data_IF_422900890876
#
_entry.id   IF_422900890876
#
_cell.length_a   1.000
_cell.length_b   1.000
_cell.length_c   1.000
_cell.angle_alpha   90.00
_cell.angle_beta   90.00
_cell.angle_gamma   90.00
#
_symmetry.space_group_name_H-M   'P 1'
#
loop_
_entity.id
_entity.type
_entity.pdbx_description
1 polymer ?
#
# COMPACT_ATOMS: atom_id res chain seq x y z
N UNK A 1 -37.22 16.85 -26.71
CA UNK A 1 -36.85 16.83 -24.93
C UNK A 1 -36.76 15.73 -24.60
N UNK A 2 -35.63 15.07 -24.56
CA UNK A 2 -35.02 13.46 -24.45
C UNK A 2 -33.64 14.16 -24.19
N UNK A 3 -33.19 15.31 -24.54
CA UNK A 3 -31.73 15.39 -23.15
C UNK A 3 -32.23 15.79 -22.20
N UNK A 4 -31.55 14.63 -20.93
CA UNK A 4 -30.52 14.51 -19.71
C UNK A 4 -30.69 12.96 -19.20
N UNK A 5 -31.18 11.82 -19.73
CA UNK A 5 -31.35 10.64 -18.62
C UNK A 5 -29.75 9.53 -19.27
N UNK A 6 -29.10 9.97 -20.40
CA UNK A 6 -27.63 9.64 -20.63
C UNK A 6 -26.53 9.54 -19.94
N UNK A 7 -26.26 10.81 -19.26
CA UNK A 7 -25.28 11.36 -18.37
C UNK A 7 -24.89 10.97 -17.37
N UNK A 8 -26.23 9.94 -16.47
CA UNK A 8 -25.80 9.10 -14.99
C UNK A 8 -24.95 7.57 -15.17
N UNK A 9 -24.78 7.05 -16.38
CA UNK A 9 -24.14 5.67 -16.49
C UNK A 9 -22.29 5.86 -16.63
N UNK A 10 -22.13 7.35 -16.62
CA UNK A 10 -20.69 7.27 -16.79
C UNK A 10 -19.36 7.34 -15.55
N UNK A 11 -20.58 7.89 -14.32
CA UNK A 11 -19.22 7.56 -13.38
C UNK A 11 -19.92 6.89 -12.17
N UNK A 12 -19.78 5.58 -12.33
CA UNK A 12 -20.60 4.53 -11.33
C UNK A 12 -18.66 4.54 -10.62
N UNK A 13 -18.41 4.67 -9.67
CA UNK A 13 -17.33 3.97 -8.39
C UNK A 13 -16.01 3.30 -9.38
N UNK A 14 -14.86 4.34 -9.50
CA UNK A 14 -13.32 4.36 -9.14
C UNK A 14 -13.17 3.82 -8.00
N UNK A 15 -14.22 2.31 -7.59
CA UNK A 15 -13.59 1.94 -6.30
C UNK A 15 -12.66 0.68 -6.97
N UNK A 16 -11.73 0.20 -6.74
CA UNK A 16 -11.02 -0.61 -6.94
C UNK A 16 -11.71 -2.08 -6.42
N UNK A 17 -12.42 -3.02 -7.04
CA UNK A 17 -13.15 -4.32 -6.16
C UNK A 17 -11.87 -5.08 -5.17
N UNK A 18 -12.71 -5.29 -4.26
CA UNK A 18 -11.61 -5.65 -3.03
C UNK A 18 -10.58 -6.82 -3.08
N UNK A 19 -10.98 -7.60 -4.31
CA UNK A 19 -10.63 -8.90 -4.63
C UNK A 19 -9.81 -9.11 -5.22
N UNK A 20 -9.13 -7.90 -6.52
CA UNK A 20 -8.46 -7.85 -8.03
C UNK A 20 -6.85 -7.92 -7.53
N UNK A 21 -6.45 -9.37 -7.51
CA UNK A 21 -4.93 -9.49 -7.55
C UNK A 21 -4.27 -9.05 -8.85
N UNK A 22 -3.43 -7.76 -8.30
CA UNK A 22 -2.49 -6.79 -8.58
C UNK A 22 -1.08 -7.34 -8.78
N UNK A 23 -0.08 -7.52 -9.34
CA UNK A 23 1.03 -7.84 -9.96
C UNK A 23 1.91 -6.19 -9.86
N UNK A 24 2.70 -6.42 -8.66
CA UNK A 24 3.89 -5.15 -9.03
C UNK A 24 5.03 -5.93 -9.88
N UNK A 25 6.00 -6.58 -9.31
CA UNK A 25 6.71 -7.57 -10.27
C UNK A 25 7.70 -8.22 -9.74
N UNK A 26 8.45 -8.88 -10.80
CA UNK A 26 9.34 -9.63 -10.21
C UNK A 26 10.91 -9.61 -10.55
N UNK A 27 11.50 -9.78 -9.51
CA UNK A 27 12.46 -10.66 -9.62
C UNK A 27 13.51 -11.93 -9.78
N UNK A 28 14.61 -12.28 -9.82
CA UNK A 28 15.05 -13.35 -9.80
C UNK A 28 14.99 -14.40 -8.28
N UNK A 29 14.30 -14.09 -7.42
CA UNK A 29 14.32 -14.37 -6.12
C UNK A 29 13.05 -13.75 -5.69
N UNK A 30 12.03 -13.69 -6.40
CA UNK A 30 10.90 -12.65 -5.33
C UNK A 30 9.47 -12.15 -6.31
N UNK A 31 8.79 -13.07 -6.25
CA UNK A 31 7.09 -11.91 -7.02
C UNK A 31 6.56 -11.54 -5.70
N UNK A 32 6.22 -10.60 -6.19
CA UNK A 32 5.14 -9.62 -5.57
C UNK A 32 3.89 -8.90 -6.35
N UNK A 33 2.89 -9.33 -5.58
CA UNK A 33 1.48 -8.93 -6.17
C UNK A 33 0.96 -8.06 -4.45
N UNK A 34 -0.38 -7.56 -4.85
CA UNK A 34 -0.97 -6.90 -3.50
C UNK A 34 -2.94 -7.30 -3.90
N UNK A 35 -3.37 -6.88 -3.05
CA UNK A 35 -4.67 -6.60 -3.24
C UNK A 35 -5.54 -5.08 -2.00
N UNK A 36 -6.38 -4.44 -3.03
CA UNK A 36 -6.81 -3.62 -1.38
C UNK A 36 -7.54 -4.29 -0.84
N UNK A 37 -7.53 -4.12 0.85
CA UNK A 37 -7.93 -4.60 1.45
C UNK A 37 -9.73 -3.83 1.97
N UNK A 38 -10.66 -3.43 0.61
CA UNK A 38 -11.79 -2.55 0.73
C UNK A 38 -12.06 -1.35 1.65
N UNK A 39 -10.78 -0.37 2.12
CA UNK A 39 -11.50 0.70 2.93
C UNK A 39 -11.69 1.83 1.58
N UNK A 40 -12.11 3.25 2.07
CA UNK A 40 -11.87 4.33 0.76
C UNK A 40 -11.45 5.62 1.59
N UNK A 41 -10.38 6.22 1.26
CA UNK A 41 -9.54 6.68 2.34
C UNK A 41 -8.75 8.09 2.07
N UNK A 42 -8.17 8.90 2.76
CA UNK A 42 -7.12 10.17 2.44
C UNK A 42 -6.32 10.32 4.00
N UNK A 43 -5.18 10.40 3.18
CA UNK A 43 -3.74 10.99 4.76
C UNK A 43 -3.13 10.02 5.31
N UNK A 44 -1.48 10.35 5.61
CA UNK A 44 -0.64 8.59 5.15
C UNK A 44 0.25 8.81 6.79
N UNK A 45 0.55 7.70 7.28
CA UNK A 45 1.81 6.83 7.85
C UNK A 45 1.17 5.51 7.84
N UNK A 46 2.18 4.11 8.17
CA UNK A 46 1.81 3.02 7.62
C UNK A 46 1.89 2.06 9.06
N UNK A 47 0.84 1.42 9.42
CA UNK A 47 0.58 0.03 10.24
C UNK A 47 1.42 -1.15 9.40
N UNK A 48 2.42 -1.71 9.86
CA UNK A 48 2.72 -2.92 9.11
C UNK A 48 2.73 -3.96 9.61
N UNK A 49 1.57 -4.94 9.15
CA UNK A 49 0.94 -6.22 9.99
C UNK A 49 2.09 -7.60 9.18
N UNK A 50 3.19 -7.76 9.52
CA UNK A 50 3.82 -9.58 8.38
C UNK A 50 3.70 -10.41 9.41
N UNK A 51 2.90 -11.57 7.96
CA UNK A 51 3.02 -12.73 8.72
C UNK A 51 3.79 -14.06 7.44
N UNK A 52 4.40 -14.51 8.31
CA UNK A 52 5.62 -15.47 7.77
C UNK A 52 5.11 -16.94 7.54
N UNK A 53 4.82 -17.78 6.68
CA UNK A 53 4.52 -19.42 6.95
C UNK A 53 3.74 -19.54 8.31
N UNK A 54 2.57 -18.72 8.58
CA UNK A 54 1.70 -18.59 9.75
C UNK A 54 2.43 -17.82 11.19
N UNK A 55 3.34 -17.80 10.85
CA UNK A 55 3.72 -16.34 12.07
C UNK A 55 3.40 -15.22 12.12
N UNK A 56 2.94 -14.79 13.10
CA UNK A 56 2.53 -13.35 12.93
C UNK A 56 3.77 -12.41 13.87
N UNK A 57 4.18 -11.88 13.02
CA UNK A 57 4.94 -10.49 13.79
C UNK A 57 4.51 -9.40 14.21
N UNK A 58 5.24 -9.14 15.51
CA UNK A 58 4.32 -7.53 16.18
C UNK A 58 4.20 -6.72 15.09
N UNK A 59 3.34 -5.96 15.04
CA UNK A 59 3.10 -4.83 14.14
C UNK A 59 4.35 -3.07 14.69
N UNK A 60 4.55 -3.12 13.72
CA UNK A 60 5.46 -2.12 13.06
C UNK A 60 4.45 -0.60 12.66
N UNK A 61 4.90 0.14 13.60
CA UNK A 61 4.56 1.53 13.12
C UNK A 61 5.80 2.67 12.72
N UNK A 62 5.75 2.74 11.38
CA UNK A 62 6.30 3.66 10.41
C UNK A 62 5.85 4.77 10.49
N UNK A 63 6.82 5.86 10.73
CA UNK A 63 6.45 7.69 10.88
C UNK A 63 6.68 7.77 9.09
N UNK A 64 6.06 8.15 8.45
CA UNK A 64 6.80 9.01 7.30
C UNK A 64 6.85 10.14 6.95
N UNK A 65 5.80 10.98 7.59
CA UNK A 65 5.62 12.24 7.90
C UNK A 65 5.37 13.12 9.28
N UNK A 66 6.16 13.90 9.36
CA UNK A 66 6.60 14.08 11.51
C UNK A 66 5.64 15.13 11.64
N UNK A 67 5.54 16.17 10.54
CA UNK A 67 4.61 17.33 10.27
C UNK A 67 5.88 18.87 10.34
N UNK A 68 6.83 18.50 10.43
CA UNK A 68 7.72 19.84 10.53
C UNK A 68 9.59 18.91 9.89
N UNK A 69 9.64 19.62 9.15
CA UNK A 69 11.12 19.20 8.35
C UNK A 69 11.43 18.09 7.75
N UNK A 70 10.16 17.52 7.19
CA UNK A 70 9.99 15.96 6.79
C UNK A 70 10.69 15.75 5.32
N UNK A 71 11.53 14.55 5.05
CA UNK A 71 12.69 14.15 4.37
C UNK A 71 11.77 14.17 2.63
N UNK A 72 9.93 13.83 3.02
CA UNK A 72 9.25 13.43 1.52
C UNK A 72 8.81 14.80 1.25
N UNK A 73 9.08 15.21 -0.06
CA UNK A 73 8.15 16.61 -0.76
C UNK A 73 6.76 16.08 -0.61
N UNK A 74 5.68 14.66 -0.80
CA UNK A 74 4.56 14.23 -0.55
C UNK A 74 4.22 14.78 1.03
N UNK A 75 5.14 14.66 2.35
CA UNK A 75 4.06 15.08 3.11
C UNK A 75 3.28 16.50 3.42
N UNK A 76 3.56 17.32 2.50
CA UNK A 76 2.90 18.96 2.02
C UNK A 76 2.08 18.88 1.34
N UNK A 77 1.53 17.48 0.93
CA UNK A 77 0.30 17.16 -0.16
C UNK A 77 -1.13 17.44 0.43
N UNK A 78 -1.96 18.06 0.17
CA UNK A 78 -2.97 18.49 0.66
C UNK A 78 -4.43 17.38 0.23
N UNK A 79 -5.24 17.50 0.72
CA UNK A 79 -6.61 16.33 0.41
C UNK A 79 -6.97 16.64 -1.42
N UNK A 80 -6.88 15.68 -1.76
CA UNK A 80 -7.56 16.12 -3.41
C UNK A 80 -6.23 16.44 -4.35
N UNK A 81 -5.11 16.81 -3.60
CA UNK A 81 -3.85 16.63 -4.80
C UNK A 81 -3.55 15.41 -5.68
N UNK A 82 -2.85 15.83 -6.25
CA UNK A 82 -2.42 14.49 -7.15
C UNK A 82 -0.82 14.39 -6.52
N UNK A 83 -0.32 13.46 -6.11
CA UNK A 83 1.17 12.97 -5.73
C UNK A 83 1.54 11.98 -6.56
N UNK A 84 2.55 12.85 -7.61
CA UNK A 84 3.33 12.55 -8.86
C UNK A 84 4.74 11.89 -8.26
N UNK A 85 5.33 11.26 -7.65
CA UNK A 85 6.65 11.07 -6.97
C UNK A 85 7.40 9.63 -6.89
N UNK A 86 8.57 9.90 -7.26
CA UNK A 86 9.68 9.25 -7.30
C UNK A 86 10.09 8.77 -5.64
N UNK A 87 9.90 8.15 -4.43
CA UNK A 87 11.11 7.51 -3.62
C UNK A 87 11.79 6.33 -4.01
N UNK A 88 13.42 6.52 -3.87
CA UNK A 88 14.48 5.76 -3.86
C UNK A 88 14.36 4.94 -2.59
N UNK A 89 14.48 3.52 -2.55
CA UNK A 89 14.91 2.71 -1.73
C UNK A 89 16.11 1.94 -1.50
N UNK A 90 16.73 1.26 -0.42
CA UNK A 90 17.90 0.37 -0.58
C UNK A 90 17.40 -0.41 0.87
N UNK A 91 17.62 -1.54 0.42
CA UNK A 91 17.99 -2.69 1.64
C UNK A 91 19.25 -3.13 1.72
N UNK A 92 19.91 -3.49 2.36
CA UNK A 92 21.22 -4.72 2.69
C UNK A 92 21.04 -5.34 3.75
N UNK A 93 21.40 -6.69 4.33
CA UNK A 93 21.65 -7.43 5.73
C UNK A 93 20.34 -7.99 6.21
N UNK A 94 19.39 -8.59 5.22
CA UNK A 94 18.67 -9.10 6.14
C UNK A 94 18.51 -10.29 4.81
N UNK A 95 18.35 -11.51 5.72
CA UNK A 95 18.32 -12.81 5.11
C UNK A 95 16.92 -13.12 4.96
N UNK A 96 16.04 -13.14 4.62
CA UNK A 96 14.83 -13.76 4.25
C UNK A 96 14.66 -15.28 4.02
N UNK A 97 14.11 -16.04 5.04
CA UNK A 97 14.03 -17.53 5.03
C UNK A 97 13.08 -17.65 3.69
N UNK A 98 12.74 -18.88 2.75
CA UNK A 98 12.16 -19.04 1.50
C UNK A 98 10.53 -19.46 2.06
N UNK A 99 9.79 -18.82 1.75
CA UNK A 99 8.33 -18.92 1.86
C UNK A 99 7.75 -18.03 1.11
N UNK A 100 6.12 -17.75 1.52
CA UNK A 100 5.34 -17.18 1.41
C UNK A 100 5.37 -15.68 2.31
N UNK A 101 5.41 -14.60 2.14
CA UNK A 101 5.26 -13.52 3.55
C UNK A 101 3.41 -12.83 2.56
N UNK A 102 3.21 -12.64 4.04
CA UNK A 102 1.70 -11.45 3.75
C UNK A 102 2.19 -10.04 4.63
N UNK A 103 1.64 -9.02 3.84
CA UNK A 103 2.51 -7.43 4.93
C UNK A 103 1.13 -6.99 4.91
N UNK A 104 0.66 -6.73 5.45
CA UNK A 104 -0.93 -5.66 5.35
C UNK A 104 -0.17 -4.62 5.78
N UNK A 105 -0.14 -3.08 4.94
CA UNK A 105 0.28 -2.11 5.10
C UNK A 105 -0.87 -1.26 5.30
N UNK A 106 -1.34 -0.75 6.49
CA UNK A 106 -2.64 0.39 6.74
C UNK A 106 -2.05 1.50 6.70
N UNK A 107 -2.24 2.48 5.97
CA UNK A 107 -2.30 3.74 6.35
C UNK A 107 -3.07 4.39 6.75
N UNK A 108 -2.89 5.59 7.43
CA UNK A 108 -3.33 6.62 8.68
C UNK A 108 -2.86 7.96 8.36
N UNK A 109 -3.95 8.59 8.99
CA UNK A 109 -4.38 10.29 8.90
C UNK A 109 -3.63 10.88 10.96
N UNK A 110 -2.44 11.81 10.83
CA UNK A 110 -1.97 11.98 11.93
C UNK A 110 -2.44 12.54 13.19
N UNK A 111 -3.36 13.46 12.68
CA UNK A 111 -4.45 14.32 13.42
C UNK A 111 -5.62 13.54 13.85
N UNK A 112 -6.34 12.70 12.72
CA UNK A 112 -7.76 11.96 13.05
C UNK A 112 -7.46 10.67 13.56
N UNK A 113 -6.64 9.90 13.37
CA UNK A 113 -6.09 8.65 13.43
C UNK A 113 -7.49 7.94 12.61
N UNK A 114 -7.62 8.18 11.41
CA UNK A 114 -8.39 7.69 10.49
C UNK A 114 -7.23 7.24 9.71
N UNK A 115 -7.99 6.02 8.84
CA UNK A 115 -6.89 5.09 8.41
C UNK A 115 -7.21 4.80 6.81
N UNK A 116 -6.09 5.87 5.81
CA UNK A 116 -5.76 5.89 4.63
C UNK A 116 -6.36 5.03 3.24
N UNK A 117 -5.38 4.11 3.41
CA UNK A 117 -5.77 2.91 1.91
C UNK A 117 -5.09 2.00 2.53
N UNK A 118 -5.95 0.63 2.46
CA UNK A 118 -4.91 -0.84 3.02
C UNK A 118 -4.37 -1.74 1.82
N UNK A 119 -3.24 -2.11 1.85
CA UNK A 119 -2.56 -2.88 1.17
C UNK A 119 -2.29 -4.18 1.60
N UNK A 120 -2.72 -5.19 0.99
CA UNK A 120 -2.95 -6.78 1.40
C UNK A 120 -1.61 -6.60 0.70
N UNK A 121 -0.19 -7.11 0.95
CA UNK A 121 0.83 -7.33 -0.28
C UNK A 121 0.95 -8.68 0.52
N UNK A 122 1.28 -9.85 -0.54
CA UNK A 122 1.99 -11.06 -1.00
C UNK A 122 3.22 -10.90 -1.12
N UNK A 123 4.40 -11.56 -0.74
CA UNK A 123 5.86 -11.89 -1.78
C UNK A 123 5.93 -13.11 -1.35
N UNK A 124 6.26 -13.61 -2.37
CA UNK A 124 7.08 -14.98 -2.95
C UNK A 124 8.28 -14.57 -2.86
N UNK A 125 9.01 -15.65 -2.03
CA UNK A 125 10.39 -15.55 -2.00
C UNK A 125 11.16 -16.92 -1.74
N UNK A 126 11.59 -17.20 -3.30
CA UNK A 126 12.37 -18.29 -3.87
C UNK A 126 14.33 -17.92 -4.32
N UNK A 127 14.54 -18.28 -2.87
CA UNK A 127 16.04 -18.09 -3.16
C UNK A 127 16.29 -18.92 -4.19
N UNK A 128 17.26 -18.77 -5.12
CA UNK A 128 17.93 -19.49 -6.25
C UNK A 128 18.58 -20.89 -5.63
N UNK A 129 19.37 -19.96 -4.21
CA UNK A 129 20.47 -20.63 -3.70
C UNK A 129 20.31 -20.28 -1.93
N UNK A 130 20.60 -21.62 -1.13
CA UNK A 130 20.20 -21.34 0.26
C UNK A 130 21.19 -20.68 1.04
#
# INVERSE_FOLDING_TARGET
MFSFMLFFTLFSSIFPEPEELRWICNSSDMSIWYTYCGRDIKKLYFNLYLTMNSLEFPMRKEVICRGSDDDYSFCRALKGETVNTTVSFSFRGMRFPKGRYRCIAEAVVGNTEEALFCLNFTLLHQPSFN
#
